data_IF_075854376676
#
_entry.id   IF_075854376676
#
_cell.length_a   1.000
_cell.length_b   1.000
_cell.length_c   1.000
_cell.angle_alpha   90.00
_cell.angle_beta   90.00
_cell.angle_gamma   90.00
#
_symmetry.space_group_name_H-M   'P 1'
#
loop_
_entity.id
_entity.type
_entity.pdbx_description
1 polymer ?
#
# COMPACT_ATOMS: atom_id res chain seq x y z
N UNK A 1 22.36 -47.70 31.07
CA UNK A 1 21.56 -46.89 29.78
C UNK A 1 19.91 -46.62 30.16
N UNK A 2 19.31 -47.13 30.88
CA UNK A 2 18.07 -46.31 31.34
C UNK A 2 17.75 -45.01 31.79
N UNK A 3 19.27 -44.76 33.00
CA UNK A 3 19.49 -43.47 33.13
C UNK A 3 20.00 -42.57 32.22
N UNK A 4 20.73 -42.33 30.90
CA UNK A 4 21.27 -41.79 30.28
C UNK A 4 19.77 -41.65 28.87
N UNK A 5 18.75 -42.16 28.74
CA UNK A 5 17.63 -42.34 28.12
C UNK A 5 16.93 -41.41 29.05
N UNK A 6 17.08 -41.61 30.46
CA UNK A 6 15.84 -40.72 30.63
C UNK A 6 16.36 -39.16 31.01
N UNK A 7 18.26 -39.23 31.27
CA UNK A 7 18.50 -37.22 30.86
C UNK A 7 18.31 -36.92 29.30
N UNK A 8 18.74 -38.05 28.36
CA UNK A 8 18.40 -37.51 26.88
C UNK A 8 16.99 -37.08 27.16
N UNK A 9 16.27 -37.63 27.45
CA UNK A 9 14.37 -37.01 27.21
C UNK A 9 14.39 -35.81 28.13
N UNK A 10 14.78 -35.85 29.37
CA UNK A 10 14.64 -34.83 29.95
C UNK A 10 15.53 -33.04 29.60
N UNK A 11 16.77 -33.40 28.57
CA UNK A 11 17.13 -32.34 27.91
C UNK A 11 16.26 -31.95 26.33
N UNK A 12 15.92 -32.72 25.38
CA UNK A 12 15.01 -33.02 24.80
C UNK A 12 13.66 -31.90 25.12
N UNK A 13 13.26 -32.42 26.08
CA UNK A 13 12.66 -31.80 26.46
C UNK A 13 12.29 -29.98 26.84
N UNK A 14 13.77 -29.73 27.62
CA UNK A 14 14.04 -28.36 27.42
C UNK A 14 13.98 -27.75 26.66
N UNK A 15 14.69 -28.50 25.57
CA UNK A 15 15.11 -27.47 24.59
C UNK A 15 14.13 -27.01 23.95
N UNK A 16 13.07 -27.80 23.64
CA UNK A 16 11.83 -27.32 22.78
C UNK A 16 10.68 -26.17 23.42
N UNK A 17 11.10 -26.16 24.77
CA UNK A 17 10.33 -25.00 25.38
C UNK A 17 10.54 -23.38 24.97
N UNK A 18 12.03 -23.51 23.99
CA UNK A 18 12.81 -22.36 24.13
C UNK A 18 12.00 -21.58 22.45
N UNK A 19 11.26 -23.07 21.68
CA UNK A 19 11.23 -22.51 20.32
C UNK A 19 10.11 -20.95 20.16
N UNK A 20 10.36 -20.12 20.83
CA UNK A 20 9.25 -19.05 20.36
C UNK A 20 9.55 -17.99 18.77
N UNK A 21 8.15 -19.08 17.87
CA UNK A 21 7.73 -17.94 16.83
C UNK A 21 7.49 -16.77 17.02
N UNK A 22 8.41 -15.60 15.83
CA UNK A 22 8.07 -14.56 15.91
C UNK A 22 6.81 -14.04 15.81
N UNK A 23 6.13 -13.04 16.60
CA UNK A 23 4.80 -12.79 17.17
C UNK A 23 4.92 -10.96 16.69
N UNK A 24 3.80 -10.88 15.95
CA UNK A 24 3.50 -9.61 15.55
C UNK A 24 3.41 -8.37 16.84
N UNK A 25 4.32 -7.74 16.41
CA UNK A 25 4.38 -6.14 17.22
C UNK A 25 2.93 -5.36 17.31
N UNK A 26 2.96 -4.60 17.90
CA UNK A 26 1.39 -3.76 18.22
C UNK A 26 1.64 -2.64 17.25
N UNK A 27 2.53 -2.76 16.44
CA UNK A 27 2.41 -1.53 15.27
C UNK A 27 2.19 -2.47 14.13
N UNK A 28 2.33 -3.64 14.15
CA UNK A 28 1.95 -4.50 12.92
C UNK A 28 0.49 -4.58 12.91
N UNK A 29 0.03 -5.34 14.04
CA UNK A 29 -1.07 -5.39 14.35
C UNK A 29 -2.46 -3.72 13.80
N UNK A 30 -1.37 -2.92 14.47
CA UNK A 30 -2.40 -1.64 14.11
C UNK A 30 -2.43 -1.56 12.95
N UNK A 31 -1.26 -1.52 11.68
CA UNK A 31 -1.38 -1.44 10.18
C UNK A 31 -2.21 -2.39 9.57
N UNK A 32 -2.59 -3.89 9.87
CA UNK A 32 -3.46 -4.76 9.52
C UNK A 32 -4.99 -4.48 10.11
N UNK A 33 -5.21 -3.75 11.08
CA UNK A 33 -6.68 -3.36 11.48
C UNK A 33 -6.61 -1.87 10.33
N UNK A 34 -5.97 -1.15 10.07
CA UNK A 34 -6.21 -0.36 9.13
C UNK A 34 -5.97 -0.63 7.81
N UNK A 35 -5.42 -1.56 7.45
CA UNK A 35 -5.76 -2.37 6.05
C UNK A 35 -7.60 -2.57 5.89
N UNK A 36 -8.05 -3.32 6.96
CA UNK A 36 -9.37 -4.05 7.19
C UNK A 36 -10.15 -3.01 7.01
N UNK A 37 -10.13 -1.81 8.20
CA UNK A 37 -10.52 -1.01 7.59
C UNK A 37 -10.88 -0.05 6.17
N UNK A 38 -9.89 -0.30 5.93
CA UNK A 38 -10.21 0.42 4.40
C UNK A 38 -10.29 -0.64 3.39
N UNK A 39 -10.62 -1.77 3.50
CA UNK A 39 -10.60 -2.88 2.33
C UNK A 39 -11.52 -2.54 1.63
N UNK A 40 -12.69 -2.15 2.37
CA UNK A 40 -14.31 -2.10 1.24
C UNK A 40 -13.97 -1.09 0.64
N UNK A 41 -13.55 0.59 0.94
CA UNK A 41 -13.67 1.45 0.48
C UNK A 41 -12.38 1.44 -1.22
N UNK A 42 -11.56 0.81 -1.02
CA UNK A 42 -10.37 0.26 -1.71
C UNK A 42 -11.30 -0.69 -3.24
N UNK A 43 -12.02 -1.66 -2.76
CA UNK A 43 -12.90 -2.07 -3.76
C UNK A 43 -13.47 -1.24 -3.94
N UNK A 44 -14.57 -0.72 -3.93
CA UNK A 44 -15.66 0.80 -4.04
C UNK A 44 -14.69 1.75 -5.37
N UNK A 45 -13.34 2.28 -4.80
CA UNK A 45 -13.07 2.98 -5.44
C UNK A 45 -12.38 2.26 -6.79
N UNK A 46 -11.75 1.00 -6.63
CA UNK A 46 -11.79 0.21 -7.87
C UNK A 46 -12.51 -0.29 -8.86
N UNK A 47 -13.97 -0.52 -8.19
CA UNK A 47 -15.18 -0.86 -9.12
C UNK A 47 -15.21 0.76 -10.05
N UNK A 48 -15.70 1.82 -9.31
CA UNK A 48 -15.68 3.09 -10.02
C UNK A 48 -14.80 3.56 -11.02
N UNK A 49 -13.03 2.97 -10.85
CA UNK A 49 -12.30 3.19 -11.77
C UNK A 49 -12.15 2.01 -12.88
N UNK A 50 -12.58 1.30 -12.65
CA UNK A 50 -12.67 0.43 -13.94
C UNK A 50 -13.55 0.54 -14.53
N UNK A 51 -14.88 0.59 -14.25
CA UNK A 51 -15.82 1.07 -15.18
C UNK A 51 -15.63 2.23 -16.23
N UNK A 52 -15.01 3.03 -15.82
CA UNK A 52 -14.63 3.91 -16.67
C UNK A 52 -13.71 3.15 -17.83
N UNK A 53 -13.97 3.60 -19.07
CA UNK A 53 -13.26 3.14 -20.53
C UNK A 53 -12.16 4.40 -20.71
N UNK A 54 -10.77 4.00 -20.19
CA UNK A 54 -9.80 4.54 -20.30
C UNK A 54 -8.73 3.90 -20.99
N UNK A 55 -9.08 3.41 -22.11
CA UNK A 55 -7.67 3.07 -23.28
C UNK A 55 -7.13 3.67 -23.57
N UNK A 56 -6.17 3.73 -24.36
CA UNK A 56 -4.68 4.47 -24.72
C UNK A 56 -5.24 5.60 -25.24
N UNK A 57 -6.49 5.42 -26.24
CA UNK A 57 -7.10 6.67 -27.57
C UNK A 57 -8.09 7.42 -26.94
N UNK A 58 -8.90 6.80 -25.94
CA UNK A 58 -9.73 7.53 -25.20
C UNK A 58 -9.17 8.66 -23.90
N UNK A 59 -8.94 9.70 -24.76
CA UNK A 59 -8.21 10.76 -23.70
C UNK A 59 -9.23 11.41 -22.87
N UNK A 60 -10.40 11.33 -23.45
CA UNK A 60 -11.61 11.62 -21.86
C UNK A 60 -11.86 10.85 -20.74
N UNK A 61 -11.82 9.75 -21.26
CA UNK A 61 -11.84 8.44 -20.11
C UNK A 61 -10.68 8.55 -19.28
N UNK A 62 -9.40 8.60 -20.04
CA UNK A 62 -7.57 8.66 -19.36
C UNK A 62 -8.36 9.92 -18.09
N UNK A 63 -8.65 11.19 -18.61
CA UNK A 63 -8.35 12.43 -17.89
C UNK A 63 -9.37 12.50 -17.15
N UNK A 64 -10.78 11.63 -16.68
CA UNK A 64 -11.61 11.38 -15.88
C UNK A 64 -10.64 10.26 -14.94
N UNK A 65 -10.15 9.24 -15.19
CA UNK A 65 -9.84 8.42 -13.85
C UNK A 65 -8.93 9.41 -13.56
N UNK A 66 -7.89 9.92 -14.03
CA UNK A 66 -6.89 10.87 -13.28
C UNK A 66 -7.48 11.96 -12.00
N UNK A 67 -8.62 12.67 -12.70
CA UNK A 67 -9.19 13.32 -11.96
C UNK A 67 -9.88 12.43 -10.47
N UNK A 68 -10.55 11.56 -10.71
CA UNK A 68 -10.91 10.51 -9.91
C UNK A 68 -9.68 10.38 -8.59
N UNK A 69 -7.92 10.01 -9.03
CA UNK A 69 -7.42 10.03 -8.56
C UNK A 69 -6.76 11.05 -7.69
N UNK A 70 -6.71 11.86 -8.54
CA UNK A 70 -6.84 13.63 -8.20
C UNK A 70 -7.35 13.79 -6.15
N UNK A 71 -8.60 13.70 -6.49
CA UNK A 71 -9.38 13.75 -5.29
C UNK A 71 -9.21 13.18 -4.39
N UNK A 72 -8.81 11.66 -4.55
CA UNK A 72 -8.32 11.04 -3.48
C UNK A 72 -7.26 11.42 -2.94
N UNK A 73 -5.96 11.60 -3.71
CA UNK A 73 -4.66 12.31 -3.22
C UNK A 73 -4.94 13.43 -2.68
N UNK A 74 -5.64 14.45 -3.03
CA UNK A 74 -6.45 15.29 -2.02
C UNK A 74 -6.51 14.72 -0.66
N UNK A 75 -7.27 13.87 -0.34
CA UNK A 75 -7.67 13.70 1.17
C UNK A 75 -7.05 13.78 1.78
N UNK A 76 -5.59 12.79 1.06
CA UNK A 76 -4.10 12.53 2.37
C UNK A 76 -3.16 13.45 2.25
N UNK A 77 -4.04 14.85 1.66
CA UNK A 77 -2.65 15.84 1.91
C UNK A 77 -2.38 15.86 0.37
N UNK A 78 -2.19 15.43 -0.74
CA UNK A 78 -1.40 15.49 -1.56
C UNK A 78 -1.65 17.17 -2.76
N UNK A 79 -0.95 17.43 -3.22
CA UNK A 79 -1.59 18.63 -4.09
C UNK A 79 -1.28 17.68 -5.84
N UNK A 80 -2.51 17.42 -6.15
CA UNK A 80 -2.40 17.13 -7.72
C UNK A 80 -2.47 18.01 -8.68
N UNK A 81 -1.42 18.12 -9.72
CA UNK A 81 -1.16 18.81 -11.09
C UNK A 81 -1.41 17.92 -12.11
N UNK A 82 -1.93 18.48 -13.15
CA UNK A 82 -1.95 17.64 -14.48
C UNK A 82 -1.50 18.45 -15.50
N UNK A 83 -1.02 17.81 -16.43
CA UNK A 83 0.40 18.24 -17.35
C UNK A 83 -0.35 17.42 -18.36
N UNK A 84 -0.81 18.49 -19.42
CA UNK A 84 -1.36 18.18 -20.55
C UNK A 84 -0.58 17.87 -22.22
N UNK A 85 -0.52 17.14 -22.58
CA UNK A 85 0.37 16.41 -23.68
C UNK A 85 -0.25 17.20 -24.93
N UNK A 86 0.64 17.64 -26.04
CA UNK A 86 0.44 18.31 -27.55
C UNK A 86 -0.48 17.27 -27.93
N UNK A 87 -1.86 17.76 -28.75
CA UNK A 87 -2.53 17.14 -29.31
C UNK A 87 -2.10 16.62 -30.29
N UNK A 88 -1.28 16.53 -31.08
CA UNK A 88 -0.80 16.20 -32.04
C UNK A 88 -0.18 14.25 -31.46
N UNK A 89 0.03 14.21 -30.14
CA UNK A 89 0.69 12.74 -29.76
C UNK A 89 -0.34 11.66 -29.78
N UNK A 90 -2.09 12.55 -29.76
CA UNK A 90 -3.00 11.56 -29.81
C UNK A 90 -2.90 10.64 -27.82
N UNK A 91 -3.08 11.44 -26.95
CA UNK A 91 -2.60 10.69 -25.73
C UNK A 91 -3.03 11.82 -24.86
N UNK A 92 -3.30 11.23 -23.56
CA UNK A 92 -3.65 12.06 -22.54
C UNK A 92 -2.64 12.61 -21.87
N UNK A 93 -2.75 13.40 -21.04
CA UNK A 93 -1.77 14.33 -20.12
C UNK A 93 -1.61 13.52 -18.59
N UNK A 94 -0.71 13.77 -18.07
CA UNK A 94 -0.32 13.26 -16.57
C UNK A 94 -0.61 13.48 -15.99
N UNK A 95 -1.63 13.10 -14.44
CA UNK A 95 -1.15 13.40 -13.39
C UNK A 95 0.09 13.24 -12.13
N UNK A 96 0.46 14.47 -11.91
CA UNK A 96 1.54 14.45 -10.67
C UNK A 96 0.89 15.09 -9.08
N UNK A 97 1.23 14.03 -7.92
CA UNK A 97 0.70 14.49 -7.28
C UNK A 97 1.72 14.10 -6.04
N UNK A 98 2.18 15.64 -5.58
CA UNK A 98 3.44 16.19 -4.62
C UNK A 98 2.62 16.08 -3.47
N UNK A 99 3.83 15.74 -2.10
CA UNK A 99 3.56 16.23 -0.59
C UNK A 99 4.97 16.64 -0.48
N UNK A 100 4.48 17.32 0.58
CA UNK A 100 5.72 18.49 1.23
C UNK A 100 6.31 19.14 0.36
N UNK A 101 6.04 20.45 -0.37
CA UNK A 101 6.04 21.22 -1.48
C UNK A 101 7.51 22.46 -0.60
N UNK A 102 8.01 21.87 0.23
CA UNK A 102 8.89 22.18 0.18
C UNK A 102 10.06 21.77 1.86
N UNK A 103 9.51 21.65 2.68
CA UNK A 103 10.46 21.36 3.91
C UNK A 103 10.69 19.43 4.09
N UNK A 104 11.16 18.71 3.67
CA UNK A 104 11.09 17.44 4.00
C UNK A 104 11.98 17.19 5.56
N UNK A 105 11.76 16.81 6.27
CA UNK A 105 12.18 16.89 7.98
C UNK A 105 12.81 15.12 7.64
N UNK A 106 13.41 14.41 6.63
CA UNK A 106 13.89 13.23 6.70
C UNK A 106 15.02 13.87 6.21
N UNK A 107 16.23 12.86 6.51
CA UNK A 107 17.49 13.07 6.37
C UNK A 107 17.44 12.62 4.82
N UNK A 108 17.69 13.64 3.65
CA UNK A 108 17.89 12.71 2.55
C UNK A 108 19.00 11.67 2.51
N UNK A 109 18.87 10.37 2.07
CA UNK A 109 19.47 9.31 1.72
C UNK A 109 20.22 8.89 0.53
#
# INVERSE_FOLDING_TARGET
>A
MKAIKFISFILFITLSVHLHAQKLTQIEKTVINLIDENHNKAIDLLEKVVNINSGSLNVVGVKKVGDIFADEFKTIGFTPTWYEMPEAMGRAGHLFCELNTGVVKGKKI
#
